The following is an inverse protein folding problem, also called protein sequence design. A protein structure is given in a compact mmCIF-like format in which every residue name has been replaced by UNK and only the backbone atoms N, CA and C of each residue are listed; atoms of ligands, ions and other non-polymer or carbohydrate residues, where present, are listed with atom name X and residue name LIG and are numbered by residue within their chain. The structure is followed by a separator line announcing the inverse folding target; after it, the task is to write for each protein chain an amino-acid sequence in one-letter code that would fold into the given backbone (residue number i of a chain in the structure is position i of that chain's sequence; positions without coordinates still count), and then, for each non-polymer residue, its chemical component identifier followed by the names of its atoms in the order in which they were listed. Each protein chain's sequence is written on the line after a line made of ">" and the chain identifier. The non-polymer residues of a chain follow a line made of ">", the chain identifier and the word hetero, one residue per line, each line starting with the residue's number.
data_IF_349144985792
#
_entry.id   IF_349144985792
#
_cell.length_a   1.000
_cell.length_b   1.000
_cell.length_c   1.000
_cell.angle_alpha   90.00
_cell.angle_beta   90.00
_cell.angle_gamma   90.00
#
_symmetry.space_group_name_H-M   'P 1'
#
loop_
_entity.id
_entity.type
_entity.pdbx_description
1 polymer ?
#
# COMPACT_ATOMS: atom_id res chain seq x y z
N UNK A 1 -18.97 -19.95 -24.76
CA UNK A 1 -19.47 -20.76 -23.88
C UNK A 1 -19.18 -19.43 -22.89
N UNK A 2 -20.76 -19.16 -22.36
CA UNK A 2 -20.76 -17.80 -21.43
C UNK A 2 -20.56 -18.34 -20.22
N UNK A 3 -19.03 -17.31 -19.86
CA UNK A 3 -18.95 -16.95 -18.77
C UNK A 3 -20.09 -15.80 -18.11
N UNK A 4 -20.95 -15.93 -17.56
CA UNK A 4 -22.11 -15.36 -16.42
C UNK A 4 -22.14 -16.00 -15.30
N UNK A 5 -21.68 -14.59 -14.24
CA UNK A 5 -22.56 -15.06 -12.63
C UNK A 5 -21.34 -16.20 -12.11
N UNK A 6 -20.04 -15.46 -11.54
CA UNK A 6 -19.52 -15.23 -10.15
C UNK A 6 -20.36 -14.40 -9.51
N UNK A 7 -20.80 -15.06 -8.12
CA UNK A 7 -21.77 -13.84 -7.33
C UNK A 7 -20.55 -13.22 -6.53
N UNK A 8 -20.90 -11.79 -6.67
CA UNK A 8 -20.08 -10.40 -5.78
C UNK A 8 -19.93 -10.81 -4.42
N UNK A 9 -19.59 -12.01 -3.82
CA UNK A 9 -19.43 -12.04 -2.17
C UNK A 9 -19.10 -11.16 -1.27
N UNK A 10 -20.58 -10.66 -0.29
CA UNK A 10 -20.48 -9.88 0.26
C UNK A 10 -19.12 -9.31 0.88
N UNK A 11 -18.32 -8.25 0.90
CA UNK A 11 -17.74 -7.53 1.45
C UNK A 11 -17.06 -8.27 2.55
N UNK A 12 -15.91 -9.24 2.04
CA UNK A 12 -15.57 -9.74 2.69
C UNK A 12 -14.30 -9.41 4.06
N UNK A 13 -14.71 -9.05 5.14
CA UNK A 13 -13.83 -8.43 6.12
C UNK A 13 -13.05 -9.68 6.43
N UNK A 14 -11.53 -9.81 5.98
CA UNK A 14 -10.42 -10.84 6.40
C UNK A 14 -9.75 -10.25 7.39
N UNK A 15 -9.59 -11.29 8.30
CA UNK A 15 -8.38 -10.92 9.42
C UNK A 15 -7.34 -11.71 8.82
N UNK A 16 -6.39 -11.01 8.98
CA UNK A 16 -4.77 -11.88 9.15
C UNK A 16 -4.18 -11.74 10.19
N UNK A 17 -4.30 -12.43 10.96
CA UNK A 17 -3.62 -12.89 11.94
C UNK A 17 -2.22 -13.51 12.12
N UNK A 18 -1.16 -13.01 12.46
CA UNK A 18 0.26 -13.38 12.55
C UNK A 18 0.80 -14.49 14.06
N UNK A 19 0.45 -15.87 12.93
CA UNK A 19 1.12 -16.84 14.32
C UNK A 19 3.12 -16.21 14.83
N UNK A 20 2.52 -15.93 15.74
CA UNK A 20 3.95 -15.42 16.61
C UNK A 20 5.21 -16.64 16.57
N UNK A 21 6.20 -16.70 16.18
CA UNK A 21 7.75 -16.94 16.69
C UNK A 21 8.84 -15.74 17.14
N UNK A 22 8.35 -15.09 18.54
CA UNK A 22 9.66 -14.17 19.02
C UNK A 22 10.57 -15.16 19.73
N UNK A 23 11.49 -14.94 18.89
CA UNK A 23 12.83 -14.83 19.79
C UNK A 23 13.12 -13.55 20.26
N UNK A 24 13.60 -13.31 21.83
CA UNK A 24 14.14 -12.45 22.73
C UNK A 24 15.01 -11.97 22.34
N UNK A 25 15.31 -11.48 21.94
CA UNK A 25 16.80 -10.05 21.94
C UNK A 25 17.20 -9.82 23.26
N UNK A 26 18.13 -10.48 24.00
CA UNK A 26 18.63 -10.29 25.65
C UNK A 26 19.15 -8.53 25.08
N UNK A 27 18.92 -7.55 26.05
CA UNK A 27 19.84 -6.61 26.38
C UNK A 27 20.03 -6.37 27.53
N UNK A 28 21.30 -6.49 28.01
CA UNK A 28 22.08 -6.05 29.42
C UNK A 28 21.75 -5.06 30.05
N UNK A 29 20.91 -5.00 30.97
CA UNK A 29 20.94 -3.47 31.33
C UNK A 29 21.98 -3.71 32.93
N UNK A 30 22.46 -2.60 32.28
CA UNK A 30 23.64 -1.35 33.65
C UNK A 30 23.53 -0.18 32.88
N UNK A 31 23.63 0.93 34.18
CA UNK A 31 22.98 1.45 35.66
C UNK A 31 23.27 2.83 35.89
N UNK A 32 22.25 3.43 36.36
CA UNK A 32 22.29 4.55 37.38
C UNK A 32 22.26 5.77 36.44
N UNK A 33 21.30 6.60 37.05
CA UNK A 33 21.17 7.78 36.66
C UNK A 33 21.85 8.75 37.93
N UNK A 34 22.45 9.95 37.82
CA UNK A 34 22.24 11.03 37.74
C UNK A 34 22.95 12.35 37.24
N UNK A 35 22.21 13.03 36.52
CA UNK A 35 22.20 14.58 36.84
C UNK A 35 21.79 14.95 35.48
N UNK A 36 21.07 16.63 36.29
CA UNK A 36 20.76 17.60 35.51
C UNK A 36 21.69 18.77 34.73
N UNK A 37 21.68 18.06 33.52
CA UNK A 37 21.89 19.73 32.52
C UNK A 37 21.15 19.91 31.21
N UNK A 38 21.11 21.11 31.14
CA UNK A 38 20.25 21.16 29.91
C UNK A 38 20.71 21.23 28.91
N UNK A 39 20.64 20.45 27.65
CA UNK A 39 21.08 20.49 26.60
C UNK A 39 19.73 20.46 25.54
N UNK A 40 19.21 21.37 25.20
CA UNK A 40 18.66 21.71 23.44
C UNK A 40 18.67 20.73 22.31
N UNK A 41 17.36 20.70 22.47
CA UNK A 41 16.70 21.18 21.02
C UNK A 41 17.79 20.91 20.22
N UNK A 42 17.87 19.22 19.67
CA UNK A 42 18.14 19.14 18.63
C UNK A 42 18.21 17.36 18.11
N UNK A 43 16.76 16.87 18.44
CA UNK A 43 16.42 15.68 17.97
C UNK A 43 14.61 15.59 17.18
N UNK A 44 14.54 16.93 16.76
CA UNK A 44 13.28 17.12 15.55
C UNK A 44 13.85 17.09 14.35
N UNK A 45 14.49 16.28 13.70
CA UNK A 45 14.76 16.48 12.28
C UNK A 45 15.40 14.88 11.82
N UNK A 46 15.22 13.94 12.35
CA UNK A 46 15.03 12.53 11.86
C UNK A 46 13.39 11.62 11.70
N UNK A 47 12.99 12.29 10.54
CA UNK A 47 12.07 11.21 9.88
C UNK A 47 11.60 9.95 10.63
N UNK A 48 11.55 9.65 11.59
CA UNK A 48 11.02 8.62 12.83
C UNK A 48 10.12 7.62 11.73
N UNK A 49 10.71 7.47 10.84
CA UNK A 49 9.78 6.38 10.31
C UNK A 49 9.35 5.21 10.99
N UNK A 50 8.82 4.96 12.28
CA UNK A 50 8.23 4.18 13.13
C UNK A 50 7.81 3.35 12.68
N UNK A 51 8.42 1.96 12.61
CA UNK A 51 7.76 1.04 11.50
C UNK A 51 6.70 0.64 12.83
N UNK A 52 5.27 0.83 12.25
CA UNK A 52 3.89 0.29 13.47
C UNK A 52 4.52 -1.25 13.59
N UNK A 53 4.88 -1.99 14.65
CA UNK A 53 4.37 -2.61 14.14
C UNK A 53 2.89 -3.82 13.75
N UNK A 54 3.08 -4.70 13.06
CA UNK A 54 1.81 -5.70 12.09
C UNK A 54 1.68 -6.78 12.99
N UNK A 55 0.40 -6.77 13.69
CA UNK A 55 -0.26 -7.94 14.41
C UNK A 55 -1.04 -8.70 13.70
N UNK A 56 -2.30 -7.87 14.14
CA UNK A 56 -3.48 -8.63 13.14
C UNK A 56 -3.87 -7.16 11.98
N UNK A 57 -4.47 -7.35 11.25
CA UNK A 57 -5.53 -6.38 10.09
C UNK A 57 -6.32 -6.91 10.10
N UNK A 58 -7.92 -6.53 10.25
CA UNK A 58 -9.09 -6.49 10.01
C UNK A 58 -9.64 -5.20 8.64
N UNK A 59 -9.91 -5.60 7.62
CA UNK A 59 -10.10 -4.86 6.92
C UNK A 59 -10.89 -5.16 5.88
N UNK A 60 -11.64 -4.34 4.67
CA UNK A 60 -12.41 -4.38 3.67
C UNK A 60 -11.02 -4.93 2.03
N UNK A 61 -11.70 -5.95 2.15
CA UNK A 61 -11.28 -6.72 0.68
C UNK A 61 -11.24 -6.20 -0.26
N UNK A 62 -10.24 -5.87 -1.37
CA UNK A 62 -10.82 -5.54 -2.46
C UNK A 62 -9.79 -6.40 -3.61
N UNK A 63 -11.55 -7.42 -4.70
CA UNK A 63 -10.92 -8.37 -5.63
C UNK A 63 -10.21 -7.88 -6.79
N UNK A 64 -8.75 -7.68 -7.30
CA UNK A 64 -8.59 -7.57 -8.27
C UNK A 64 -8.04 -8.59 -9.11
N UNK A 65 -9.27 -8.88 -9.85
CA UNK A 65 -9.27 -9.96 -10.99
C UNK A 65 -8.14 -9.68 -12.20
N UNK A 66 -6.84 -9.15 -11.93
CA UNK A 66 -6.16 -9.14 -13.01
C UNK A 66 -4.42 -10.02 -12.44
N UNK A 67 -4.01 -10.85 -13.79
CA UNK A 67 -2.47 -11.27 -13.40
C UNK A 67 -1.42 -10.61 -14.00
N UNK A 68 -0.40 -10.48 -13.76
CA UNK A 68 0.51 -9.63 -14.05
C UNK A 68 0.32 -8.54 -13.93
N UNK A 69 0.12 -8.25 -12.54
CA UNK A 69 -0.01 -6.43 -12.02
C UNK A 69 1.47 -5.92 -12.20
N UNK A 70 2.12 -5.35 -13.40
CA UNK A 70 3.27 -4.53 -13.60
C UNK A 70 3.27 -3.27 -11.96
N UNK A 71 4.66 -3.02 -11.87
CA UNK A 71 4.88 -1.93 -11.17
C UNK A 71 4.63 -0.63 -12.02
N UNK A 72 4.18 -1.02 -13.42
CA UNK A 72 3.91 0.39 -14.28
C UNK A 72 2.31 0.57 -14.05
N UNK A 73 1.29 -0.23 -14.26
CA UNK A 73 0.10 -0.04 -13.67
C UNK A 73 0.03 0.36 -12.08
N UNK A 74 0.71 -0.09 -11.08
CA UNK A 74 0.67 0.31 -9.78
C UNK A 74 0.76 1.99 -9.72
N UNK A 75 1.78 2.25 -10.35
CA UNK A 75 2.18 3.84 -10.68
C UNK A 75 3.23 3.81 -11.82
N UNK A 76 2.48 4.78 -12.65
CA UNK A 76 3.07 5.07 -14.22
C UNK A 76 4.18 5.99 -13.75
N UNK A 77 5.59 6.10 -14.25
CA UNK A 77 6.87 6.32 -14.95
C UNK A 77 6.51 8.07 -14.76
N UNK A 78 5.24 8.77 -14.75
CA UNK A 78 4.84 9.60 -14.74
C UNK A 78 5.21 10.34 -13.42
N UNK A 79 4.70 9.81 -12.43
CA UNK A 79 4.95 10.28 -11.07
C UNK A 79 5.84 10.39 -10.70
N UNK A 80 7.26 9.21 -11.38
CA UNK A 80 8.71 9.04 -10.57
C UNK A 80 9.29 9.85 -10.82
N UNK A 81 9.17 11.04 -10.96
CA UNK A 81 9.85 12.23 -11.24
C UNK A 81 10.25 13.42 -9.89
N UNK A 82 9.40 12.52 -8.52
CA UNK A 82 8.94 13.41 -7.50
C UNK A 82 9.84 12.74 -6.26
N UNK A 83 10.50 13.41 -5.39
CA UNK A 83 11.58 13.43 -4.34
C UNK A 83 10.88 13.11 -3.20
N UNK A 84 9.83 13.23 -3.07
CA UNK A 84 8.66 12.86 -1.89
C UNK A 84 8.66 11.64 -1.54
N UNK A 85 8.24 10.78 -1.07
CA UNK A 85 7.98 9.69 -0.39
C UNK A 85 6.65 9.17 0.25
N UNK A 86 6.00 9.99 0.26
CA UNK A 86 4.41 10.26 0.18
C UNK A 86 3.44 10.83 -0.42
N UNK A 87 2.50 11.24 -0.38
CA UNK A 87 1.35 11.55 -1.67
C UNK A 87 1.15 10.86 -2.54
N UNK A 88 1.64 9.35 -2.43
CA UNK A 88 1.18 8.75 -4.25
C UNK A 88 0.32 8.39 -4.07
N UNK A 89 -0.75 7.96 -3.27
CA UNK A 89 -1.78 7.29 -3.02
C UNK A 89 -2.91 7.52 -3.96
N UNK A 90 -3.36 8.74 -4.45
CA UNK A 90 -4.40 9.72 -5.64
C UNK A 90 -3.66 9.04 -6.72
N UNK A 91 -2.31 8.80 -7.23
CA UNK A 91 -1.96 7.77 -8.43
C UNK A 91 -1.80 6.74 -8.33
N UNK A 92 -2.18 6.11 -7.69
CA UNK A 92 -2.26 4.57 -7.28
C UNK A 92 -3.60 4.07 -8.94
N UNK A 93 -3.14 3.27 -9.41
CA UNK A 93 -3.50 2.52 -10.54
C UNK A 93 -4.27 3.52 -11.59
N UNK A 94 -4.14 4.46 -11.76
CA UNK A 94 -4.14 5.65 -12.56
C UNK A 94 -4.29 5.32 -13.66
N UNK A 95 -4.21 4.74 -14.62
CA UNK A 95 -4.36 4.28 -15.99
C UNK A 95 -6.38 3.73 -15.82
N UNK A 96 -6.14 2.40 -14.56
CA UNK A 96 -7.42 2.24 -14.39
C UNK A 96 -8.16 2.91 -13.78
N UNK A 97 -8.06 3.84 -13.06
CA UNK A 97 -8.57 4.56 -11.79
C UNK A 97 -9.27 5.97 -12.83
N UNK A 98 -8.55 6.58 -13.74
CA UNK A 98 -8.65 7.40 -14.07
C UNK A 98 -9.11 7.80 -15.53
N UNK A 99 -9.88 7.96 -16.59
CA UNK A 99 -9.90 8.08 -18.30
C UNK A 99 -9.20 8.95 -18.68
N UNK A 100 -8.75 10.30 -17.81
CA UNK A 100 -8.13 11.37 -18.26
C UNK A 100 -6.63 10.88 -17.98
N UNK A 101 -5.61 11.29 -18.96
CA UNK A 101 -3.89 11.40 -18.31
C UNK A 101 -4.29 12.50 -17.72
N UNK A 102 -3.34 12.42 -16.73
CA UNK A 102 -2.29 14.01 -15.86
C UNK A 102 -1.18 13.27 -15.60
N UNK A 103 -0.07 14.77 -15.58
CA UNK A 103 1.00 14.52 -15.09
C UNK A 103 1.13 14.73 -13.55
N UNK A 104 2.09 14.55 -12.70
CA UNK A 104 2.84 15.10 -11.65
C UNK A 104 2.49 16.53 -11.29
N UNK A 105 1.41 16.39 -10.16
CA UNK A 105 1.06 17.62 -9.58
C UNK A 105 -0.07 18.25 -9.95
N UNK A 106 -0.73 17.57 -10.58
CA UNK A 106 -2.55 17.58 -11.26
C UNK A 106 -3.63 17.58 -10.50
N UNK A 107 -4.17 18.13 -10.24
CA UNK A 107 -5.53 17.70 -8.86
C UNK A 107 -6.33 16.57 -9.23
N UNK A 108 -5.85 15.31 -8.59
CA UNK A 108 -6.19 14.36 -8.81
C UNK A 108 -7.69 14.39 -8.87
N UNK A 109 -8.65 15.18 -7.64
CA UNK A 109 -9.99 15.45 -7.29
C UNK A 109 -10.68 15.86 -8.72
N UNK A 110 -10.48 16.45 -9.61
CA UNK A 110 -10.93 16.78 -10.60
C UNK A 110 -11.33 15.94 -11.93
N UNK A 111 -10.44 14.79 -12.16
CA UNK A 111 -10.58 14.04 -13.16
C UNK A 111 -11.42 13.02 -13.01
N UNK A 112 -11.84 12.43 -14.26
CA UNK A 112 -12.94 12.28 -14.52
C UNK A 112 -12.63 10.81 -14.26
N UNK A 113 -13.35 9.74 -13.23
CA UNK A 113 -13.00 8.72 -12.54
C UNK A 113 -13.77 7.70 -13.54
N UNK A 114 -13.34 6.50 -13.74
CA UNK A 114 -13.77 4.98 -14.56
C UNK A 114 -14.82 4.90 -13.51
N UNK A 115 -15.75 4.63 -13.66
CA UNK A 115 -16.48 3.45 -12.52
C UNK A 115 -16.61 2.05 -12.88
N UNK A 116 -16.55 1.57 -13.52
CA UNK A 116 -16.19 0.02 -13.97
C UNK A 116 -14.84 -0.35 -13.05
N UNK A 117 -13.86 0.25 -12.92
CA UNK A 117 -12.51 -0.04 -11.62
C UNK A 117 -13.27 -0.11 -10.36
N UNK A 118 -12.81 -1.59 -10.17
CA UNK A 118 -13.29 -1.98 -8.42
C UNK A 118 -13.00 -0.72 -7.57
N UNK A 119 -11.76 -0.17 -7.32
CA UNK A 119 -11.28 0.77 -6.48
C UNK A 119 -12.29 1.84 -6.32
N UNK A 120 -12.96 2.47 -7.47
CA UNK A 120 -13.87 3.41 -7.49
C UNK A 120 -15.38 3.40 -6.79
N UNK A 121 -15.66 1.66 -6.96
CA UNK A 121 -17.19 1.71 -6.37
C UNK A 121 -17.15 1.88 -5.43
N UNK A 122 -18.85 2.27 -5.07
CA UNK A 122 -18.97 2.94 -3.07
C UNK A 122 -18.69 1.69 -2.59
N UNK A 123 -18.95 0.20 -3.04
CA UNK A 123 -18.44 -0.71 -1.94
C UNK A 123 -17.21 -0.85 -1.41
N UNK A 124 -16.58 -0.91 -2.34
CA UNK A 124 -14.79 -1.37 -2.13
C UNK A 124 -13.73 0.20 -1.45
N UNK A 125 -15.36 1.22 -0.98
CA UNK A 125 -14.48 2.80 -0.61
C UNK A 125 -13.51 2.38 0.77
N UNK A 126 -12.51 2.80 0.98
CA UNK A 126 -12.34 2.09 2.07
C UNK A 126 -11.27 1.10 2.42
N UNK A 127 -10.77 0.08 1.23
CA UNK A 127 -10.43 -1.41 1.25
C UNK A 127 -9.09 -0.72 1.97
N UNK A 128 -8.23 -1.69 2.84
CA UNK A 128 -6.99 -1.92 3.09
C UNK A 128 -6.17 -3.50 2.89
N UNK A 129 -7.25 -4.29 2.53
CA UNK A 129 -6.79 -5.20 2.21
C UNK A 129 -7.25 -5.78 0.32
N UNK A 130 -5.82 -6.06 -0.42
CA UNK A 130 -6.06 -6.21 -2.08
C UNK A 130 -5.44 -8.08 -1.79
N UNK A 131 -6.81 -8.41 -2.68
CA UNK A 131 -6.78 -9.81 -3.39
C UNK A 131 -6.37 -9.56 -4.55
N UNK A 132 -5.54 -9.96 -4.76
CA UNK A 132 -4.54 -9.89 -6.29
C UNK A 132 -4.45 -11.78 -7.25
N UNK A 133 -4.19 -11.81 -8.48
CA UNK A 133 -4.19 -13.49 -9.01
C UNK A 133 -1.87 -13.23 -8.29
N UNK A 134 -1.61 -13.93 -9.88
CA UNK A 134 0.01 -14.48 -9.71
C UNK A 134 0.39 -13.12 -10.34
N UNK A 135 1.88 -13.19 -10.05
CA UNK A 135 2.86 -12.55 -10.53
C UNK A 135 2.26 -10.92 -10.03
N UNK A 136 2.26 -10.48 -8.84
CA UNK A 136 1.98 -8.95 -8.45
C UNK A 136 3.21 -8.72 -8.13
N UNK A 137 3.54 -7.15 -8.84
CA UNK A 137 4.34 -5.88 -8.56
C UNK A 137 5.27 -6.78 -9.76
N UNK A 138 5.00 -7.34 -11.02
CA UNK A 138 6.31 -7.61 -11.92
C UNK A 138 6.68 -6.64 -12.35
N UNK A 139 7.81 -6.48 -13.74
CA UNK A 139 8.02 -5.74 -14.22
C UNK A 139 9.75 -4.59 -13.20
N UNK A 140 9.41 -3.75 -13.79
CA UNK A 140 10.71 -3.08 -13.22
C UNK A 140 10.69 -2.69 -11.74
N UNK A 141 12.15 -2.37 -11.31
CA UNK A 141 12.19 -2.41 -9.86
C UNK A 141 11.24 -0.73 -9.51
N UNK A 142 10.57 -0.86 -8.67
CA UNK A 142 10.24 0.84 -8.67
C UNK A 142 9.63 0.69 -7.24
N UNK A 143 10.45 1.30 -6.36
CA UNK A 143 9.92 1.53 -4.79
C UNK A 143 8.97 2.79 -4.52
N UNK A 144 8.58 2.81 -5.80
CA UNK A 144 7.32 4.09 -5.19
C UNK A 144 5.96 2.86 -5.85
N UNK A 145 6.10 2.32 -6.06
CA UNK A 145 4.69 1.04 -6.10
C UNK A 145 3.92 0.59 -4.13
N UNK A 146 5.08 0.25 -3.44
CA UNK A 146 4.67 0.01 -2.41
C UNK A 146 4.35 1.28 -1.70
N UNK A 147 5.15 2.46 -1.53
CA UNK A 147 4.94 4.47 -0.83
C UNK A 147 3.19 4.52 -1.23
N UNK A 148 3.06 4.17 -2.85
CA UNK A 148 1.65 4.07 -3.20
C UNK A 148 0.20 3.56 -2.73
N UNK A 149 0.70 2.53 -2.74
CA UNK A 149 -0.52 1.41 -1.72
C UNK A 149 -0.34 1.84 -0.61
N UNK A 150 0.39 1.81 0.28
CA UNK A 150 0.61 2.59 1.52
C UNK A 150 -0.11 3.31 1.94
N UNK A 151 0.22 4.40 1.00
CA UNK A 151 -0.36 5.91 1.03
C UNK A 151 -1.88 6.11 0.50
N UNK A 152 -2.54 5.08 -0.25
CA UNK A 152 -3.39 5.01 -0.20
C UNK A 152 -4.34 4.15 0.72
N UNK A 153 -3.77 3.33 1.37
CA UNK A 153 -4.49 2.68 2.70
C UNK A 153 -4.31 1.07 2.76
N UNK A 154 -3.90 0.85 1.43
CA UNK A 154 -3.58 -0.79 1.36
C UNK A 154 -2.59 -1.09 2.68
N UNK A 155 -2.89 -1.88 3.85
CA UNK A 155 -2.11 -2.92 4.35
C UNK A 155 -1.81 -4.07 4.18
N UNK A 156 -2.42 -4.87 3.65
CA UNK A 156 -2.24 -6.57 3.34
C UNK A 156 -2.66 -6.41 2.01
N UNK A 157 -1.42 -7.30 0.97
CA UNK A 157 -1.88 -7.81 -0.10
C UNK A 157 -1.53 -9.40 0.18
N UNK A 158 -2.87 -10.10 -0.62
CA UNK A 158 -2.97 -11.22 -0.60
C UNK A 158 -2.89 -11.52 -2.72
N UNK A 159 -1.98 -12.04 -3.05
CA UNK A 159 -1.31 -12.28 -4.35
C UNK A 159 -1.06 -13.71 -3.78
N UNK A 160 -1.55 -14.84 -5.02
CA UNK A 160 -0.98 -16.24 -5.16
C UNK A 160 0.36 -16.42 -5.48
N UNK A 161 1.20 -15.12 -6.18
CA UNK A 161 2.81 -15.23 -5.97
C UNK A 161 3.00 -13.51 -6.22
N UNK A 162 4.40 -13.38 -5.96
CA UNK A 162 4.49 -11.99 -6.05
C UNK A 162 5.89 -11.78 -6.67
N UNK A 163 6.10 -11.37 -7.59
CA UNK A 163 7.28 -10.33 -8.24
C UNK A 163 9.01 -10.16 -7.04
N UNK A 164 10.02 -11.22 -7.14
CA UNK A 164 11.10 -11.33 -6.65
C UNK A 164 11.69 -9.66 -6.36
N UNK A 165 11.38 -8.55 -7.02
CA UNK A 165 11.63 -7.20 -6.92
C UNK A 165 11.04 -6.53 -6.08
N UNK A 166 9.62 -6.92 -5.96
CA UNK A 166 8.56 -6.64 -5.20
C UNK A 166 8.23 -6.77 -3.62
N UNK A 167 8.55 -8.25 -3.18
CA UNK A 167 8.72 -8.83 -2.09
C UNK A 167 9.85 -8.22 -0.81
#
# INVERSE_FOLDING_TARGET
>A
MRLRDAPLLPTEILRVDREEEVEPIYCPRKVLQPLLLRVDWWMQGVCKMKLKPFSSHTGLVLPLDISNVDTDLIIPKQYLKSIKKVGFGPYLFDELRYLDSAEYGDDCSKRKLNTEFILNKEEYKGSSVLLARENFGCGSSREHAPWAMLDYGFRVIIASSFADIFF
#
